data_IF_151678119301
#
_entry.id   IF_151678119301
#
_cell.length_a   1.000
_cell.length_b   1.000
_cell.length_c   1.000
_cell.angle_alpha   90.00
_cell.angle_beta   90.00
_cell.angle_gamma   90.00
#
_symmetry.space_group_name_H-M   'P 1'
#
loop_
_entity.id
_entity.type
_entity.pdbx_description
1 polymer ?
#
# COMPACT_ATOMS: atom_id res chain seq x y z
N UNK A 1 6.29 9.98 6.84
CA UNK A 1 6.07 9.60 5.15
C UNK A 1 6.56 10.28 4.07
N UNK A 2 6.61 11.78 3.90
CA UNK A 2 7.07 12.01 2.85
C UNK A 2 8.51 12.02 2.30
N UNK A 3 9.53 11.99 3.45
CA UNK A 3 10.88 12.01 3.60
C UNK A 3 11.20 10.32 2.71
N UNK A 4 10.37 9.36 3.71
CA UNK A 4 10.09 7.90 2.82
C UNK A 4 9.88 7.95 1.79
N UNK A 5 8.53 8.77 1.14
CA UNK A 5 8.24 8.96 0.00
C UNK A 5 9.41 9.00 -1.10
N UNK A 6 10.24 10.20 -0.75
CA UNK A 6 11.23 10.58 -1.87
C UNK A 6 12.40 10.01 -1.57
N UNK A 7 12.62 8.96 -0.64
CA UNK A 7 14.07 8.27 -0.86
C UNK A 7 13.35 6.96 -1.49
N UNK A 8 12.33 6.38 -1.87
CA UNK A 8 11.82 5.09 -2.90
C UNK A 8 11.49 6.17 -3.89
N UNK A 9 11.36 7.03 -4.28
CA UNK A 9 11.60 7.47 -5.70
C UNK A 9 12.69 7.56 -6.32
N UNK A 10 13.44 8.35 -4.99
CA UNK A 10 15.09 8.14 -5.49
C UNK A 10 15.53 6.74 -6.08
N UNK A 11 15.18 6.01 -5.40
CA UNK A 11 15.58 4.49 -5.67
C UNK A 11 14.98 3.80 -7.41
N UNK A 12 13.82 4.32 -6.95
CA UNK A 12 12.91 3.79 -8.19
C UNK A 12 13.62 4.47 -9.18
N UNK A 13 13.70 5.90 -9.74
CA UNK A 13 14.54 6.88 -10.47
C UNK A 13 15.52 5.90 -11.12
N UNK A 14 16.64 6.01 -10.01
CA UNK A 14 17.54 5.13 -9.94
C UNK A 14 17.70 3.78 -10.80
N UNK A 15 16.74 2.93 -10.75
CA UNK A 15 16.58 1.46 -10.95
C UNK A 15 15.45 1.95 -12.61
N UNK A 16 14.96 2.56 -12.99
CA UNK A 16 14.54 2.85 -13.92
C UNK A 16 15.29 3.27 -14.80
N UNK A 17 16.71 4.35 -14.63
CA UNK A 17 17.85 4.52 -15.32
C UNK A 17 19.07 3.77 -15.91
N UNK A 18 18.55 2.42 -15.35
CA UNK A 18 19.56 1.12 -15.81
C UNK A 18 20.58 1.27 -14.76
N UNK A 19 21.11 2.06 -13.37
CA UNK A 19 22.04 2.01 -12.56
C UNK A 19 22.07 0.71 -11.80
N UNK A 20 22.57 0.38 -11.12
CA UNK A 20 23.11 -1.15 -10.43
C UNK A 20 22.33 -0.96 -9.39
N UNK A 21 21.15 -1.89 -9.14
CA UNK A 21 20.39 -2.26 -8.29
C UNK A 21 20.43 -3.42 -7.90
N UNK A 22 20.24 -3.94 -6.19
CA UNK A 22 20.28 -4.82 -5.51
C UNK A 22 19.11 -5.79 -5.70
N UNK A 23 18.63 -6.69 -6.01
CA UNK A 23 17.22 -7.25 -5.93
C UNK A 23 17.96 -8.57 -5.15
N UNK A 24 17.77 -8.99 -4.63
CA UNK A 24 18.07 -10.19 -3.29
C UNK A 24 16.21 -10.86 -3.16
N UNK A 25 16.22 -11.80 -2.79
CA UNK A 25 15.13 -12.91 -2.29
C UNK A 25 15.02 -13.59 -0.82
N UNK A 26 13.65 -13.40 -0.28
CA UNK A 26 13.55 -13.47 1.16
C UNK A 26 13.53 -15.24 0.94
N UNK A 27 13.25 -15.82 1.79
CA UNK A 27 12.74 -17.32 2.22
C UNK A 27 12.22 -17.76 1.44
N UNK A 28 10.76 -16.56 1.16
CA UNK A 28 9.45 -17.18 0.45
C UNK A 28 9.49 -17.02 -1.02
N UNK A 29 10.74 -16.67 -1.11
CA UNK A 29 11.33 -16.50 -3.01
C UNK A 29 11.08 -14.81 -3.61
N UNK A 30 10.09 -14.30 -2.23
CA UNK A 30 9.74 -12.75 -2.60
C UNK A 30 10.95 -12.00 -3.34
N UNK A 31 10.35 -10.95 -3.38
CA UNK A 31 11.75 -10.22 -4.06
C UNK A 31 11.96 -9.00 -2.87
N UNK A 32 12.69 -8.79 -2.38
CA UNK A 32 13.42 -7.89 -1.55
C UNK A 32 14.01 -6.97 -2.18
N UNK A 33 14.47 -5.36 -3.11
CA UNK A 33 15.65 -4.44 -3.07
C UNK A 33 16.02 -3.86 -1.80
N UNK A 34 17.16 -2.94 -2.46
CA UNK A 34 17.69 -1.62 -1.79
C UNK A 34 16.76 -0.95 -1.24
N UNK A 35 15.86 -0.88 -2.31
CA UNK A 35 14.58 0.44 -1.86
C UNK A 35 13.96 0.01 -0.50
N UNK A 36 13.55 -1.45 -0.27
CA UNK A 36 12.90 -1.54 0.78
C UNK A 36 13.59 -1.34 1.81
N UNK A 37 14.97 -1.86 2.28
CA UNK A 37 15.96 -1.82 3.39
C UNK A 37 15.96 -0.48 3.82
N UNK A 38 16.08 0.29 3.11
CA UNK A 38 16.52 1.59 3.12
C UNK A 38 15.61 2.39 3.48
N UNK A 39 14.08 2.33 2.79
CA UNK A 39 12.68 3.03 3.29
C UNK A 39 12.69 2.44 4.64
N UNK A 40 12.49 0.91 5.17
CA UNK A 40 12.66 0.40 6.14
C UNK A 40 13.43 1.19 7.37
N UNK A 41 14.92 0.75 6.86
CA UNK A 41 16.05 1.63 7.62
C UNK A 41 15.56 3.14 8.84
N UNK A 42 14.96 3.55 7.73
CA UNK A 42 14.56 5.32 8.27
C UNK A 42 13.51 5.12 8.89
N UNK A 43 12.09 4.51 8.28
CA UNK A 43 11.08 4.68 9.42
C UNK A 43 11.13 4.10 10.38
N UNK A 44 11.72 3.15 10.94
CA UNK A 44 12.04 2.71 11.72
C UNK A 44 12.92 3.94 12.75
N UNK A 45 14.01 4.33 12.32
CA UNK A 45 14.81 5.67 13.23
C UNK A 45 13.57 6.59 13.37
N UNK A 46 12.81 6.80 12.45
CA UNK A 46 12.07 7.80 13.08
C UNK A 46 11.06 7.78 13.80
N UNK A 47 10.05 6.33 13.67
CA UNK A 47 9.31 5.64 14.93
C UNK A 47 10.04 5.51 16.26
N UNK A 48 11.05 5.55 16.07
CA UNK A 48 12.00 5.19 17.54
C UNK A 48 12.33 6.39 18.15
N UNK A 49 12.03 7.58 17.32
CA UNK A 49 12.48 8.83 18.08
C UNK A 49 11.00 9.33 18.29
N UNK A 50 9.37 9.18 17.76
CA UNK A 50 8.42 9.97 17.89
C UNK A 50 7.73 8.92 19.45
N UNK A 51 7.73 7.48 19.32
CA UNK A 51 7.22 6.49 20.32
C UNK A 51 8.32 4.90 20.74
N UNK A 52 9.22 5.61 20.92
CA UNK A 52 10.50 4.63 21.70
C UNK A 52 9.85 3.54 22.23
N UNK A 53 8.75 3.42 22.85
CA UNK A 53 8.13 2.60 23.91
C UNK A 53 7.49 1.43 22.55
N UNK A 54 7.14 2.02 21.95
CA UNK A 54 6.07 1.27 20.46
C UNK A 54 6.84 -0.10 19.57
N UNK A 55 7.34 -0.97 20.12
CA UNK A 55 8.03 -2.26 18.78
C UNK A 55 7.65 -1.73 17.60
N UNK A 56 8.19 -1.94 16.23
CA UNK A 56 8.01 -2.48 14.89
C UNK A 56 7.90 -3.73 14.56
N UNK A 57 6.64 -4.34 13.97
CA UNK A 57 6.95 -5.13 13.02
C UNK A 57 6.73 -4.96 11.82
N UNK A 58 8.00 -5.15 11.15
CA UNK A 58 8.02 -4.68 9.66
C UNK A 58 8.23 -5.79 9.17
N UNK A 59 7.86 -6.11 7.89
CA UNK A 59 8.42 -7.07 6.79
C UNK A 59 9.38 -7.54 6.56
N UNK A 60 10.29 -6.55 6.74
CA UNK A 60 12.12 -6.49 6.13
C UNK A 60 12.38 -6.38 7.51
N UNK A 61 12.51 -7.00 9.09
CA UNK A 61 12.45 -6.92 10.35
C UNK A 61 12.68 -8.56 11.43
N UNK A 62 13.18 -9.08 11.84
CA UNK A 62 13.13 -9.72 12.76
C UNK A 62 11.49 -9.54 13.59
N UNK A 63 10.83 -10.68 13.42
CA UNK A 63 9.51 -10.18 13.97
C UNK A 63 9.32 -11.60 15.27
N UNK A 64 10.36 -12.10 15.59
CA UNK A 64 9.99 -13.09 16.67
C UNK A 64 9.38 -12.97 17.59
N UNK A 65 9.24 -12.06 18.78
CA UNK A 65 8.97 -11.37 19.76
C UNK A 65 7.08 -11.06 19.53
N UNK A 66 6.74 -10.58 18.58
CA UNK A 66 5.26 -10.06 18.08
C UNK A 66 4.38 -10.65 18.85
N UNK A 67 3.77 -12.12 19.45
CA UNK A 67 3.35 -12.72 19.89
C UNK A 67 2.88 -11.60 21.22
N UNK A 68 3.94 -10.90 22.19
CA UNK A 68 3.93 -10.15 22.77
C UNK A 68 3.55 -8.92 22.72
N UNK A 69 3.09 -8.35 22.36
CA UNK A 69 2.81 -6.82 21.94
C UNK A 69 1.36 -6.62 21.86
N UNK A 70 0.88 -5.80 22.55
CA UNK A 70 -0.58 -5.27 23.22
C UNK A 70 -0.36 -3.86 22.15
N UNK A 71 0.67 -3.54 21.54
CA UNK A 71 0.62 -2.13 21.02
C UNK A 71 1.69 -2.24 20.11
N UNK A 72 1.54 -1.90 18.93
CA UNK A 72 2.77 -1.95 17.52
C UNK A 72 2.74 -1.26 16.58
N UNK A 73 3.56 -0.93 15.81
CA UNK A 73 3.72 -0.23 14.67
C UNK A 73 3.82 -1.04 14.05
N UNK A 74 2.75 -1.62 12.74
CA UNK A 74 3.21 -2.52 11.85
C UNK A 74 3.38 -1.72 10.33
N UNK A 75 4.51 -2.11 9.90
CA UNK A 75 5.42 -1.43 8.68
C UNK A 75 5.66 -2.34 7.06
N UNK A 76 5.24 -1.95 6.22
CA UNK A 76 5.53 -2.45 5.03
C UNK A 76 6.15 -1.31 3.87
N UNK A 77 7.41 -1.31 4.15
CA UNK A 77 8.44 -0.65 3.44
C UNK A 77 8.01 0.06 2.21
N UNK A 78 7.84 -1.28 1.59
CA UNK A 78 7.51 -1.55 -0.51
C UNK A 78 6.80 -2.32 -0.40
N UNK A 79 5.04 -2.29 -0.21
CA UNK A 79 4.11 -3.28 -0.66
C UNK A 79 4.09 -2.92 -2.85
N UNK A 80 3.67 -3.87 -3.11
CA UNK A 80 4.28 -3.87 -4.43
C UNK A 80 5.48 -3.89 -5.04
N UNK A 81 6.66 -4.65 -4.34
CA UNK A 81 7.72 -4.90 -4.98
C UNK A 81 7.72 -4.89 -6.36
N UNK A 82 6.88 -6.16 -6.52
CA UNK A 82 6.92 -6.46 -7.98
C UNK A 82 6.60 -5.55 -8.86
N UNK A 83 5.41 -5.03 -8.66
CA UNK A 83 4.99 -3.67 -9.49
C UNK A 83 6.50 -2.59 -10.06
N UNK A 84 7.01 -2.58 -9.18
CA UNK A 84 8.53 -1.71 -8.68
C UNK A 84 9.27 -1.91 -9.43
N UNK A 85 9.68 -3.49 -9.32
CA UNK A 85 10.53 -4.39 -10.62
C UNK A 85 10.07 -4.21 -11.32
N UNK A 86 8.94 -4.27 -12.18
CA UNK A 86 8.14 -4.22 -13.51
C UNK A 86 8.40 -2.72 -13.84
N UNK A 87 8.81 -1.70 -12.91
CA UNK A 87 8.76 -0.08 -13.18
C UNK A 87 7.05 0.39 -13.74
N UNK A 88 6.36 -0.15 -12.94
CA UNK A 88 4.92 0.52 -12.88
C UNK A 88 4.93 1.21 -11.35
N UNK A 89 4.09 2.30 -11.12
CA UNK A 89 4.03 2.98 -10.58
C UNK A 89 2.83 2.75 -9.72
N UNK A 90 2.83 1.70 -9.25
CA UNK A 90 1.56 1.05 -8.65
C UNK A 90 2.13 0.57 -7.24
N UNK A 91 3.12 1.06 -6.74
CA UNK A 91 3.62 0.80 -5.46
C UNK A 91 3.47 1.85 -4.20
N UNK A 92 3.37 1.67 -2.89
CA UNK A 92 3.41 2.10 -1.82
C UNK A 92 3.86 1.79 -0.14
N UNK A 93 4.22 2.43 0.63
CA UNK A 93 4.58 2.54 1.97
C UNK A 93 3.04 2.15 3.04
N UNK A 94 3.35 1.94 3.62
CA UNK A 94 2.03 0.99 4.48
C UNK A 94 2.70 1.06 6.23
N UNK A 95 1.93 1.98 6.55
CA UNK A 95 2.06 2.04 7.82
C UNK A 95 0.78 1.98 9.05
N UNK A 96 1.06 1.18 9.75
CA UNK A 96 -0.82 1.32 10.88
C UNK A 96 0.21 1.45 12.19
N UNK A 97 -0.99 1.73 13.09
CA UNK A 97 -0.62 1.07 14.80
C UNK A 97 -2.15 0.30 15.08
N UNK A 98 -1.24 -0.54 15.55
CA UNK A 98 -1.85 -1.74 15.77
C UNK A 98 -2.52 -1.58 17.22
N UNK A 99 -3.51 -1.92 18.07
CA UNK A 99 -3.58 -1.76 19.38
C UNK A 99 -4.69 -3.50 19.74
N UNK A 100 -4.40 -3.79 20.63
CA UNK A 100 -5.05 -5.65 21.06
C UNK A 100 -6.22 -6.18 19.15
N UNK A 101 -4.48 -6.52 18.92
CA UNK A 101 -5.29 -6.80 17.22
C UNK A 101 -6.26 -5.82 16.21
N UNK A 102 -6.34 -4.80 16.50
CA UNK A 102 -6.98 -3.51 15.77
C UNK A 102 -5.94 -2.56 15.23
N UNK A 103 -6.40 -2.52 13.86
CA UNK A 103 -5.82 -1.21 13.42
C UNK A 103 -6.91 0.19 14.17
N UNK A 104 -5.99 0.86 14.99
CA UNK A 104 -6.70 1.94 15.27
C UNK A 104 -6.43 3.67 14.14
N UNK A 105 -4.90 3.24 13.41
CA UNK A 105 -4.62 4.17 12.84
C UNK A 105 -3.96 3.52 11.46
N UNK A 106 -3.75 4.49 10.51
CA UNK A 106 -2.80 3.63 9.21
C UNK A 106 -2.71 5.10 8.31
N UNK A 107 -1.84 4.73 7.43
CA UNK A 107 -1.25 5.39 6.88
C UNK A 107 -0.62 4.64 5.10
N UNK A 108 -0.94 5.03 4.13
CA UNK A 108 -0.82 4.70 2.71
C UNK A 108 -0.43 5.71 1.69
N UNK A 109 1.14 5.77 1.50
CA UNK A 109 1.78 6.36 0.67
C UNK A 109 1.66 6.22 -0.36
N UNK A 110 1.44 6.70 -1.77
CA UNK A 110 1.97 6.54 -3.10
C UNK A 110 2.85 7.80 -3.23
N UNK A 111 3.92 7.39 -3.09
CA UNK A 111 5.13 8.12 -3.96
C UNK A 111 5.41 8.55 -5.03
N UNK A 112 5.05 7.70 -5.84
CA UNK A 112 4.59 8.09 -7.66
C UNK A 112 3.77 9.05 -7.88
N UNK A 113 2.34 9.35 -7.10
CA UNK A 113 1.47 10.70 -6.77
C UNK A 113 1.59 11.60 -6.06
N UNK A 114 2.79 11.59 -5.38
CA UNK A 114 3.41 12.25 -4.06
C UNK A 114 2.08 12.90 -2.88
N UNK A 115 1.10 11.66 -2.87
CA UNK A 115 0.12 11.79 -1.88
C UNK A 115 0.27 10.81 -0.35
N UNK A 116 -0.39 10.93 0.71
CA UNK A 116 -0.65 9.97 1.72
C UNK A 116 -2.18 9.82 1.89
N UNK A 117 -2.78 8.80 2.05
CA UNK A 117 -3.97 8.73 2.73
C UNK A 117 -3.63 8.07 4.69
N UNK A 118 -4.53 8.96 5.30
CA UNK A 118 -5.02 8.68 6.84
C UNK A 118 -5.70 8.04 7.02
N UNK A 119 -5.87 7.19 7.75
CA UNK A 119 -7.04 6.70 8.50
C UNK A 119 -6.90 6.10 9.95
N UNK A 120 -8.10 6.78 10.76
CA UNK A 120 -8.53 6.84 11.99
C UNK A 120 -9.43 5.79 12.40
N UNK A 121 -10.05 5.30 13.29
CA UNK A 121 -10.59 3.82 13.53
C UNK A 121 -12.53 4.84 13.36
N UNK A 122 -12.15 6.06 13.65
CA UNK A 122 -13.93 6.47 13.88
C UNK A 122 -13.55 7.68 13.29
N UNK A 123 -12.90 7.73 12.03
CA UNK A 123 -12.88 9.47 11.13
C UNK A 123 -12.95 8.97 9.74
N UNK A 124 -13.78 10.11 9.31
CA UNK A 124 -13.51 9.91 8.04
C UNK A 124 -12.01 10.19 7.49
N UNK A 125 -11.45 9.31 6.37
CA UNK A 125 -9.67 9.21 6.24
C UNK A 125 -9.81 10.99 5.76
N UNK A 126 -8.47 10.95 5.35
CA UNK A 126 -7.62 12.03 5.27
C UNK A 126 -6.57 12.15 4.06
N UNK A 127 -6.50 12.91 3.10
CA UNK A 127 -5.46 12.97 2.25
C UNK A 127 -4.51 13.98 2.45
N UNK A 128 -3.25 13.53 1.92
CA UNK A 128 -2.42 14.84 2.22
C UNK A 128 -1.54 14.90 0.71
N UNK A 129 -1.38 15.90 -0.04
CA UNK A 129 -0.25 15.75 -1.05
C UNK A 129 0.78 16.73 -0.47
N UNK A 130 1.80 15.68 -0.81
CA UNK A 130 3.52 16.64 -0.52
C UNK A 130 3.80 17.59 -1.53
N UNK A 131 3.07 17.98 -2.57
CA UNK A 131 3.24 18.91 -3.70
C UNK A 131 2.88 20.59 -2.96
N UNK A 132 1.79 20.21 -2.42
CA UNK A 132 0.87 21.37 -1.61
C UNK A 132 1.23 21.79 -0.62
N UNK A 133 1.82 20.44 -0.18
CA UNK A 133 1.85 20.43 1.48
C UNK A 133 0.35 20.98 2.04
N UNK A 134 -1.05 20.17 1.53
CA UNK A 134 -2.47 20.74 2.45
C UNK A 134 -2.89 19.01 2.22
N UNK A 135 -3.37 18.98 3.94
CA UNK A 135 -4.77 18.27 4.02
C UNK A 135 -5.91 18.27 3.69
N UNK A 136 -6.63 16.90 3.22
CA UNK A 136 -7.89 17.23 2.99
C UNK A 136 -8.94 16.24 3.68
N UNK A 137 -10.13 16.39 4.14
CA UNK A 137 -10.83 15.33 4.49
C UNK A 137 -11.00 14.73 3.71
N UNK A 138 -11.38 13.75 3.53
CA UNK A 138 -12.06 12.27 2.30
C UNK A 138 -13.10 12.37 2.55
N UNK A 139 -13.80 13.14 1.57
CA UNK A 139 -15.55 12.93 2.48
C UNK A 139 -15.94 12.88 1.00
N UNK A 140 -15.17 12.33 0.01
CA UNK A 140 -15.84 12.31 -1.48
C UNK A 140 -16.07 11.09 -2.17
N UNK A 141 -16.94 10.38 -1.69
CA UNK A 141 -18.27 9.58 -2.31
C UNK A 141 -18.35 10.01 -3.96
N UNK A 142 -17.50 9.34 -4.85
CA UNK A 142 -17.62 9.85 -6.07
C UNK A 142 -19.23 8.87 -6.39
N UNK A 143 -20.13 9.72 -5.60
CA UNK A 143 -21.21 9.04 -7.01
C UNK A 143 -21.09 9.14 -8.10
N UNK A 144 -20.56 7.29 -8.11
CA UNK A 144 -20.09 6.84 -9.86
C UNK A 144 -21.54 6.55 -10.72
N UNK A 145 -21.85 7.58 -11.41
CA UNK A 145 -22.24 7.71 -12.48
C UNK A 145 -21.60 6.96 -13.66
N UNK A 146 -21.34 5.47 -12.97
CA UNK A 146 -20.54 4.83 -14.28
C UNK A 146 -21.45 3.50 -14.71
N UNK A 147 -21.57 3.74 -15.83
CA UNK A 147 -22.60 2.33 -16.91
C UNK A 147 -21.92 0.89 -16.17
N UNK A 148 -20.75 1.23 -15.70
CA UNK A 148 -20.33 -0.61 -15.05
C UNK A 148 -19.88 -0.61 -14.19
N UNK A 149 -20.15 -1.53 -13.03
CA UNK A 149 -19.23 -1.88 -12.05
C UNK A 149 -17.32 -1.86 -12.30
N UNK A 150 -16.74 -1.45 -11.66
CA UNK A 150 -15.13 -1.23 -11.73
C UNK A 150 -14.53 -2.43 -10.38
N UNK A 151 -14.37 -3.58 -11.09
CA UNK A 151 -13.50 -4.27 -9.92
C UNK A 151 -12.29 -4.69 -9.99
N UNK A 152 -11.30 -3.78 -9.47
CA UNK A 152 -9.78 -4.05 -9.26
C UNK A 152 -9.39 -5.23 -8.65
N UNK A 153 -8.63 -6.25 -9.98
CA UNK A 153 -7.46 -7.02 -9.46
C UNK A 153 -6.58 -6.94 -9.45
N UNK A 154 -5.54 -7.98 -9.15
CA UNK A 154 -4.01 -7.97 -8.99
C UNK A 154 -3.57 -8.93 -10.50
N UNK A 155 -2.27 -7.76 -10.99
CA UNK A 155 -1.95 -8.07 -12.45
C UNK A 155 -1.14 -9.93 -12.52
N UNK A 156 -1.31 -10.51 -10.81
CA UNK A 156 -1.11 -11.62 -10.74
C UNK A 156 -1.91 -12.87 -10.81
N UNK A 157 -3.61 -11.84 -10.51
CA UNK A 157 -4.78 -13.16 -10.40
C UNK A 157 -4.90 -14.04 -11.52
N UNK A 158 -4.20 -15.05 -10.83
CA UNK A 158 -4.44 -16.78 -11.37
C UNK A 158 -5.44 -17.46 -10.92
N UNK A 159 -6.26 -17.19 -10.16
CA UNK A 159 -7.04 -17.79 -9.50
C UNK A 159 -8.62 -17.93 -10.15
N UNK A 160 -9.10 -19.38 -10.00
CA UNK A 160 -10.57 -19.02 -11.14
C UNK A 160 -11.57 -18.74 -10.54
N UNK A 161 -11.42 -18.38 -9.31
CA UNK A 161 -12.67 -18.12 -7.88
C UNK A 161 -12.59 -16.00 -8.61
N UNK A 162 -11.92 -15.86 -9.56
CA UNK A 162 -11.48 -14.27 -10.00
C UNK A 162 -12.77 -14.12 -11.05
N UNK A 163 -12.68 -15.38 -11.88
CA UNK A 163 -13.50 -15.38 -13.14
C UNK A 163 -14.94 -15.84 -13.05
N UNK A 164 -14.77 -16.66 -11.89
CA UNK A 164 -16.30 -17.21 -11.46
C UNK A 164 -17.11 -15.88 -10.49
N UNK A 165 -16.65 -15.19 -9.89
CA UNK A 165 -17.17 -13.92 -9.18
C UNK A 165 -17.12 -12.63 -9.99
N UNK A 166 -16.26 -12.28 -11.25
CA UNK A 166 -16.83 -11.52 -12.75
C UNK A 166 -17.81 -11.99 -13.11
N UNK A 167 -18.33 -13.31 -13.75
CA UNK A 167 -18.86 -13.82 -14.03
C UNK A 167 -20.63 -13.80 -13.26
N UNK A 168 -20.40 -14.17 -12.30
CA UNK A 168 -21.64 -13.51 -11.15
C UNK A 168 -22.16 -12.19 -11.14
N UNK A 169 -21.45 -11.05 -11.06
CA UNK A 169 -21.78 -9.62 -11.14
C UNK A 169 -22.10 -9.25 -12.68
N UNK A 170 -21.58 -9.99 -13.68
CA UNK A 170 -21.90 -9.78 -15.82
C UNK A 170 -23.33 -10.13 -15.70
N UNK A 171 -24.10 -11.03 -14.46
CA UNK A 171 -25.13 -11.42 -14.91
C UNK A 171 -26.25 -10.17 -15.00
N UNK A 172 -25.91 -9.44 -13.57
CA UNK A 172 -27.19 -8.17 -14.11
C UNK A 172 -26.59 -6.77 -14.05
N UNK A 173 -25.01 -6.84 -14.20
CA UNK A 173 -24.27 -5.52 -14.18
C UNK A 173 -23.03 -5.36 -15.41
N UNK A 174 -23.03 -4.61 -16.24
CA UNK A 174 -21.81 -4.32 -17.33
C UNK A 174 -20.55 -4.54 -16.00
N UNK A 175 -19.27 -4.74 -16.12
CA UNK A 175 -18.28 -4.74 -15.30
C UNK A 175 -17.04 -4.25 -16.35
N UNK A 176 -16.44 -3.90 -15.49
CA UNK A 176 -15.00 -3.12 -15.92
C UNK A 176 -13.83 -3.84 -15.16
N UNK A 177 -12.69 -4.44 -15.39
CA UNK A 177 -11.22 -4.48 -14.77
C UNK A 177 -10.65 -3.74 -14.70
N UNK A 178 -10.05 -3.64 -13.48
CA UNK A 178 -8.69 -2.82 -13.54
C UNK A 178 -7.68 -3.47 -12.65
N UNK A 179 -6.98 -3.55 -13.44
CA UNK A 179 -5.37 -4.30 -12.89
C UNK A 179 -4.95 -3.16 -12.11
N UNK A 180 -3.92 -2.96 -10.91
CA UNK A 180 -3.31 -2.77 -10.05
C UNK A 180 -2.41 -3.40 -9.10
N UNK A 181 -1.30 -2.43 -8.62
CA UNK A 181 -0.97 -3.16 -7.23
C UNK A 181 -1.39 -3.44 -5.93
N UNK A 182 -1.12 -4.32 -5.11
CA UNK A 182 -1.87 -5.10 -4.12
C UNK A 182 -2.52 -3.41 -2.94
N UNK A 183 -1.67 -2.64 -1.85
CA UNK A 183 -2.64 -1.79 -1.36
C UNK A 183 -2.78 -0.47 -2.36
N UNK A 184 -2.22 -0.12 -3.28
CA UNK A 184 -2.43 0.69 -4.46
C UNK A 184 -4.03 1.04 -4.76
N UNK A 185 -4.50 -0.34 -4.57
CA UNK A 185 -5.94 -0.55 -5.13
C UNK A 185 -6.89 -0.03 -3.77
N UNK A 186 -6.27 -0.33 -2.51
CA UNK A 186 -7.69 0.67 -1.42
C UNK A 186 -7.23 2.39 -2.03
N UNK A 187 -6.40 2.93 -2.16
CA UNK A 187 -6.28 4.19 -2.92
C UNK A 187 -7.23 4.80 -3.75
N UNK A 188 -7.17 3.71 -5.08
CA UNK A 188 -8.20 3.29 -6.12
C UNK A 188 -9.78 3.36 -5.62
N UNK A 189 -10.03 2.93 -4.45
CA UNK A 189 -11.10 2.62 -3.77
C UNK A 189 -11.56 3.95 -3.28
N UNK A 190 -10.34 4.62 -2.40
CA UNK A 190 -11.11 6.12 -1.80
C UNK A 190 -11.29 7.14 -2.73
N UNK A 191 -10.54 7.33 -3.91
CA UNK A 191 -10.59 8.28 -5.21
C UNK A 191 -11.80 7.41 -5.90
N UNK A 192 -12.67 6.25 -5.78
CA UNK A 192 -13.82 6.06 -6.24
C UNK A 192 -13.62 5.42 -8.49
N UNK A 193 -12.20 5.00 -8.46
CA UNK A 193 -11.51 4.43 -9.72
C UNK A 193 -11.82 2.85 -9.42
N UNK A 194 -12.13 2.18 -8.47
CA UNK A 194 -12.96 1.18 -8.25
C UNK A 194 -13.60 0.97 -7.21
N UNK A 195 -14.35 0.24 -7.05
CA UNK A 195 -15.97 -0.36 -6.52
C UNK A 195 -15.66 -1.44 -5.89
N UNK A 196 -15.45 -2.51 -5.93
CA UNK A 196 -14.76 -3.94 -5.50
C UNK A 196 -13.52 -4.23 -5.49
N UNK A 197 -13.24 -4.74 -4.63
CA UNK A 197 -11.76 -5.23 -4.96
C UNK A 197 -11.74 -6.49 -4.05
N UNK A 198 -11.98 -7.80 -4.86
CA UNK A 198 -11.79 -9.21 -4.04
C UNK A 198 -10.83 -9.79 -3.99
N UNK A 199 -10.60 -10.57 -2.94
CA UNK A 199 -9.49 -11.59 -2.57
C UNK A 199 -10.08 -12.94 -2.00
N UNK A 200 -9.41 -13.56 -3.05
CA UNK A 200 -9.40 -15.05 -2.57
C UNK A 200 -7.93 -16.00 -2.60
N UNK A 201 -8.17 -16.56 -1.55
CA UNK A 201 -6.90 -17.47 -1.35
C UNK A 201 -7.04 -18.66 -1.75
#
# INVERSE_FOLDING_TARGET
MAKASQILLEEYQNYCDGQAFNIDRKNDESPVTQADLRVNTYLIEQLAKITPELPVLSEESDNTERHTWEMCWMLDPLDGTKEFIHKRDEFTINLSLIQNHQTIFSVIAVPTEQVMYLGYLTELPYKYSFVTERWERYNKFKETQQDAIQVGLSHSSKNPKYQQYIDYLEQENPVMRREAGSAYKFCMMLEGDIDIYPRFH
#
